data_IF_913185690125
#
_entry.id   IF_913185690125
#
_cell.length_a   1.000
_cell.length_b   1.000
_cell.length_c   1.000
_cell.angle_alpha   90.00
_cell.angle_beta   90.00
_cell.angle_gamma   90.00
#
_symmetry.space_group_name_H-M   'P 1'
#
loop_
_entity.id
_entity.type
_entity.pdbx_description
1 polymer ?
#
# COMPACT_ATOMS: atom_id res chain seq x y z
N UNK A 1 -19.53 16.02 -25.24
CA UNK A 1 -18.45 15.15 -24.10
C UNK A 1 -18.87 14.02 -23.58
N UNK A 2 -20.10 14.26 -23.66
CA UNK A 2 -20.52 11.98 -23.23
C UNK A 2 -19.81 11.17 -24.11
N UNK A 3 -19.86 11.75 -25.45
CA UNK A 3 -19.57 10.68 -26.34
C UNK A 3 -17.78 10.21 -26.11
N UNK A 4 -16.74 11.44 -26.04
CA UNK A 4 -15.37 11.39 -26.08
C UNK A 4 -14.97 10.32 -25.24
N UNK A 5 -15.43 10.39 -23.79
CA UNK A 5 -15.41 9.39 -22.78
C UNK A 5 -15.80 7.93 -23.34
N UNK A 6 -17.26 7.99 -23.76
CA UNK A 6 -17.71 6.50 -23.91
C UNK A 6 -16.57 5.95 -25.42
N UNK A 7 -16.13 6.76 -26.34
CA UNK A 7 -15.44 6.37 -27.36
C UNK A 7 -14.45 5.80 -26.67
N UNK A 8 -13.35 6.54 -25.99
CA UNK A 8 -12.55 5.87 -25.50
C UNK A 8 -12.63 4.83 -24.65
N UNK A 9 -13.32 4.41 -24.36
CA UNK A 9 -14.16 3.44 -23.20
C UNK A 9 -14.03 1.97 -24.27
N UNK A 10 -15.00 2.42 -25.70
CA UNK A 10 -14.88 1.19 -26.24
C UNK A 10 -13.48 0.77 -27.10
N UNK A 11 -12.89 1.78 -27.52
CA UNK A 11 -11.73 1.67 -28.43
C UNK A 11 -10.67 2.04 -27.68
N UNK A 12 -10.17 1.24 -26.24
CA UNK A 12 -9.22 1.51 -26.33
C UNK A 12 -9.23 0.35 -24.81
N UNK A 13 -7.66 -0.48 -25.38
CA UNK A 13 -7.54 -1.73 -24.47
C UNK A 13 -6.76 -1.27 -22.70
N UNK A 14 -6.87 0.12 -22.52
CA UNK A 14 -6.38 0.32 -21.22
C UNK A 14 -7.79 1.01 -20.33
N UNK A 15 -8.74 0.80 -20.84
CA UNK A 15 -9.92 1.33 -20.73
C UNK A 15 -10.24 0.63 -18.89
N UNK A 16 -9.70 -0.64 -18.57
CA UNK A 16 -9.33 -0.89 -17.28
C UNK A 16 -8.07 -0.09 -15.93
N UNK A 17 -7.67 0.27 -16.79
CA UNK A 17 -6.36 1.53 -15.69
C UNK A 17 -7.33 2.75 -15.68
N UNK A 18 -8.54 3.18 -16.16
CA UNK A 18 -9.02 4.61 -15.77
C UNK A 18 -9.59 4.06 -14.57
N UNK A 19 -9.32 5.18 -13.31
CA UNK A 19 -9.71 5.04 -11.95
C UNK A 19 -10.75 5.99 -11.90
N UNK A 20 -11.54 7.14 -12.77
CA UNK A 20 -12.16 7.32 -12.72
C UNK A 20 -12.32 8.81 -13.94
N UNK A 21 -13.33 9.37 -14.33
CA UNK A 21 -13.69 10.50 -15.14
C UNK A 21 -13.53 11.89 -14.86
N UNK A 22 -13.49 12.77 -15.13
CA UNK A 22 -14.04 14.31 -15.40
C UNK A 22 -14.95 14.69 -15.86
N UNK A 23 -16.55 14.61 -15.48
CA UNK A 23 -17.34 15.03 -16.77
C UNK A 23 -17.33 16.72 -16.84
N UNK A 24 -17.71 17.22 -17.69
CA UNK A 24 -18.01 18.31 -17.98
C UNK A 24 -17.08 19.34 -19.56
N UNK A 25 -17.38 20.49 -20.22
CA UNK A 25 -16.49 20.92 -21.31
C UNK A 25 -15.37 20.89 -20.78
N UNK A 26 -14.37 20.40 -21.20
CA UNK A 26 -12.69 20.67 -20.88
C UNK A 26 -11.80 20.93 -21.92
N UNK A 27 -12.79 21.25 -22.76
CA UNK A 27 -11.64 21.76 -24.71
C UNK A 27 -11.11 23.41 -24.13
N UNK A 28 -11.15 23.86 -23.43
CA UNK A 28 -10.47 25.63 -22.85
C UNK A 28 -10.71 25.47 -21.28
N UNK A 29 -10.69 24.53 -20.48
CA UNK A 29 -10.18 24.60 -19.51
C UNK A 29 -8.40 24.48 -19.25
N UNK A 30 -8.03 25.13 -18.27
CA UNK A 30 -6.75 25.66 -18.22
C UNK A 30 -5.94 24.18 -17.45
N UNK A 31 -4.85 23.56 -17.53
CA UNK A 31 -4.26 22.63 -17.26
C UNK A 31 -3.97 22.36 -15.26
N UNK A 32 -3.91 23.53 -15.15
CA UNK A 32 -4.14 22.93 -13.50
C UNK A 32 -5.11 22.79 -13.05
N UNK A 33 -6.65 23.37 -13.41
CA UNK A 33 -8.03 23.37 -13.25
C UNK A 33 -8.07 22.03 -13.88
N UNK A 34 -7.87 21.55 -14.44
CA UNK A 34 -8.03 20.54 -14.97
C UNK A 34 -7.55 19.14 -13.54
N UNK A 35 -5.69 19.37 -13.54
CA UNK A 35 -5.57 19.02 -12.46
C UNK A 35 -6.45 19.10 -11.28
N UNK A 36 -6.50 19.89 -10.71
CA UNK A 36 -7.62 19.65 -9.64
C UNK A 36 -8.83 19.28 -9.69
N UNK A 37 -9.85 19.36 -10.58
CA UNK A 37 -10.64 18.25 -10.90
C UNK A 37 -9.92 16.45 -10.81
N UNK A 38 -9.28 16.69 -11.55
CA UNK A 38 -8.95 14.75 -11.74
C UNK A 38 -7.80 14.85 -10.29
N UNK A 39 -7.47 15.47 -9.10
CA UNK A 39 -7.01 15.19 -8.28
C UNK A 39 -8.38 14.92 -7.36
N UNK A 40 -9.70 15.66 -7.57
CA UNK A 40 -10.76 15.15 -6.62
C UNK A 40 -11.23 13.61 -6.53
N UNK A 41 -11.17 13.44 -7.89
CA UNK A 41 -11.84 11.63 -8.67
C UNK A 41 -10.74 11.06 -7.57
N UNK A 42 -9.03 11.46 -7.52
CA UNK A 42 -8.20 10.45 -7.19
C UNK A 42 -8.42 10.12 -6.28
N UNK A 43 -8.64 11.50 -4.93
CA UNK A 43 -8.86 11.25 -3.89
C UNK A 43 -9.64 10.06 -3.18
N UNK A 44 -11.05 10.38 -3.80
CA UNK A 44 -12.08 9.34 -3.96
C UNK A 44 -11.57 8.11 -3.83
N UNK A 45 -11.26 7.73 -4.44
CA UNK A 45 -10.29 6.30 -4.78
C UNK A 45 -9.42 6.35 -4.14
N UNK A 46 -8.50 6.81 -3.67
CA UNK A 46 -7.54 6.63 -2.86
C UNK A 46 -8.05 6.12 -1.36
N UNK A 47 -9.15 7.18 -0.77
CA UNK A 47 -9.75 7.09 0.46
C UNK A 47 -10.53 5.76 0.58
N UNK A 48 -11.09 5.07 -0.71
CA UNK A 48 -11.85 4.23 -0.53
C UNK A 48 -10.88 2.65 -0.99
N UNK A 49 -9.78 3.07 -1.38
CA UNK A 49 -8.74 1.86 -1.76
C UNK A 49 -8.10 1.73 -0.27
N UNK A 50 -7.61 2.64 0.73
CA UNK A 50 -7.00 2.72 1.92
C UNK A 50 -7.93 1.71 2.57
N UNK A 51 -9.37 2.09 2.64
CA UNK A 51 -10.50 1.39 3.43
C UNK A 51 -10.40 -0.09 3.56
N UNK A 52 -10.77 -0.48 1.66
CA UNK A 52 -10.43 -1.85 1.43
C UNK A 52 -9.67 -2.71 1.80
N UNK A 53 -8.41 -1.92 1.97
CA UNK A 53 -7.25 -3.32 1.81
C UNK A 53 -6.89 -3.27 3.40
N UNK A 54 -7.58 -2.41 4.29
CA UNK A 54 -7.63 -2.80 5.57
C UNK A 54 -8.48 -3.79 6.01
N UNK A 55 -10.06 -3.81 4.98
CA UNK A 55 -10.36 -5.15 5.30
C UNK A 55 -10.01 -6.74 5.00
N UNK A 56 -9.32 -5.96 3.74
CA UNK A 56 -8.68 -7.10 2.90
C UNK A 56 -8.03 -7.99 3.59
N UNK A 57 -6.71 -7.17 4.30
CA UNK A 57 -6.19 -7.99 5.45
C UNK A 57 -6.60 -8.57 6.38
N UNK A 58 -7.75 -7.69 6.94
CA UNK A 58 -8.15 -8.33 8.16
C UNK A 58 -9.42 -9.23 7.86
N UNK A 59 -10.19 -9.81 6.69
CA UNK A 59 -10.58 -11.21 5.92
C UNK A 59 -9.24 -11.99 5.83
N UNK A 60 -8.12 -11.69 5.04
CA UNK A 60 -7.12 -12.52 5.07
C UNK A 60 -6.37 -12.98 6.64
N UNK A 61 -6.35 -12.16 7.62
CA UNK A 61 -5.78 -12.80 8.84
C UNK A 61 -6.28 -13.64 9.04
N UNK A 62 -7.97 -13.80 9.54
CA UNK A 62 -8.93 -14.25 10.05
C UNK A 62 -9.20 -15.72 8.81
N UNK A 63 -8.76 -15.73 7.96
CA UNK A 63 -8.21 -17.09 7.09
C UNK A 63 -7.16 -17.80 6.93
N UNK A 64 -5.50 -17.09 8.03
CA UNK A 64 -4.47 -17.90 7.85
C UNK A 64 -4.04 -17.24 6.39
N UNK A 65 -4.15 -16.36 5.89
CA UNK A 65 -3.95 -15.86 4.65
C UNK A 65 -3.06 -14.65 4.48
N UNK A 66 -2.96 -14.16 5.57
CA UNK A 66 -2.05 -13.16 6.08
C UNK A 66 -1.23 -13.40 7.62
N UNK A 67 -0.16 -12.67 7.52
CA UNK A 67 0.63 -12.35 9.23
C UNK A 67 0.61 -10.61 9.17
N UNK A 68 0.63 -10.85 10.50
CA UNK A 68 0.37 -9.39 11.30
C UNK A 68 1.70 -9.12 12.35
N UNK A 69 1.64 -7.71 12.65
CA UNK A 69 2.98 -7.63 13.59
C UNK A 69 4.15 -7.70 13.02
N UNK A 70 5.33 -7.03 13.02
CA UNK A 70 6.35 -6.58 12.43
C UNK A 70 7.53 -8.54 11.88
N UNK A 71 7.20 -8.82 13.26
CA UNK A 71 8.12 -9.79 13.33
C UNK A 71 8.21 -11.25 12.57
N UNK A 72 6.70 -11.43 12.51
CA UNK A 72 6.15 -12.50 11.55
C UNK A 72 6.16 -11.87 10.33
N UNK A 73 5.58 -10.75 9.92
CA UNK A 73 5.56 -9.67 8.23
C UNK A 73 7.20 -9.99 8.38
N UNK A 74 8.44 -9.73 9.08
CA UNK A 74 9.74 -9.78 8.77
C UNK A 74 10.14 -10.99 8.02
N UNK A 75 9.95 -12.08 9.02
CA UNK A 75 10.70 -13.47 8.42
C UNK A 75 9.70 -13.85 6.99
N UNK A 76 8.26 -13.57 6.99
CA UNK A 76 7.85 -13.85 5.46
C UNK A 76 7.60 -13.17 4.16
N UNK A 77 7.88 -11.61 4.76
CA UNK A 77 8.25 -10.31 3.78
C UNK A 77 9.14 -11.09 2.91
N UNK A 78 10.45 -11.28 3.38
CA UNK A 78 11.44 -11.86 2.61
C UNK A 78 11.70 -12.77 1.46
N UNK A 79 10.63 -14.11 1.72
CA UNK A 79 10.55 -15.21 0.96
C UNK A 79 9.66 -15.25 -0.32
N UNK A 80 9.42 -13.56 -1.05
CA UNK A 80 8.34 -13.70 -2.14
C UNK A 80 7.50 -14.39 -1.74
N UNK A 81 6.37 -14.21 -0.54
CA UNK A 81 5.64 -15.17 -0.34
C UNK A 81 4.14 -14.28 -0.01
N UNK A 82 4.53 -13.20 -0.31
CA UNK A 82 3.75 -12.08 0.17
C UNK A 82 3.30 -11.29 -1.53
N UNK A 83 1.85 -11.00 -1.24
CA UNK A 83 0.95 -10.56 -2.16
C UNK A 83 1.20 -8.25 -2.30
N UNK A 84 0.92 -8.26 -1.11
CA UNK A 84 0.47 -6.81 -0.72
C UNK A 84 1.07 -6.56 1.24
N UNK A 85 1.72 -5.73 1.73
CA UNK A 85 2.17 -5.70 2.65
C UNK A 85 1.16 -3.94 2.74
N UNK A 86 0.54 -4.11 3.76
CA UNK A 86 0.00 -3.29 4.63
C UNK A 86 0.57 -2.17 5.86
N UNK A 87 0.93 -0.83 5.60
CA UNK A 87 1.76 -0.33 6.57
C UNK A 87 0.57 0.76 7.30
N UNK A 88 0.32 1.08 8.50
CA UNK A 88 0.22 3.01 9.04
C UNK A 88 1.05 3.22 8.16
N UNK A 89 0.64 4.77 8.10
CA UNK A 89 1.44 5.80 7.59
C UNK A 89 2.49 6.52 8.43
N UNK A 90 2.45 6.28 9.36
CA UNK A 90 3.28 6.91 11.17
C UNK A 90 4.02 5.47 11.38
N UNK A 91 3.24 4.67 11.47
CA UNK A 91 4.05 3.02 11.79
C UNK A 91 5.49 3.46 11.73
N UNK A 92 6.58 3.23 12.29
CA UNK A 92 7.75 2.89 12.66
C UNK A 92 8.07 2.39 13.67
N UNK A 93 9.22 0.96 13.14
CA UNK A 93 9.75 0.02 14.63
C UNK A 93 10.72 0.29 15.07
N UNK A 94 11.06 0.72 16.36
CA UNK A 94 12.45 0.92 16.79
C UNK A 94 13.60 -0.28 16.42
N UNK A 95 14.87 0.34 16.64
CA UNK A 95 15.80 -0.27 15.99
C UNK A 95 16.24 -1.75 16.29
N UNK A 96 16.67 -2.42 15.13
CA UNK A 96 16.76 -3.76 15.64
C UNK A 96 18.38 -4.44 14.92
N UNK A 97 18.54 -5.47 15.28
CA UNK A 97 19.61 -6.47 14.93
C UNK A 97 18.75 -7.50 14.02
N UNK A 98 19.35 -8.06 13.06
CA UNK A 98 18.66 -9.16 12.59
C UNK A 98 19.67 -10.58 13.35
N UNK A 99 18.73 -11.55 13.62
CA UNK A 99 19.59 -12.53 14.47
C UNK A 99 18.76 -13.66 13.75
N UNK A 100 19.55 -14.65 13.20
CA UNK A 100 18.96 -15.97 12.89
C UNK A 100 17.58 -15.83 12.00
N UNK A 101 17.38 -14.85 11.03
CA UNK A 101 16.46 -14.31 10.37
C UNK A 101 15.30 -13.41 11.32
N UNK A 102 15.30 -13.23 12.29
CA UNK A 102 14.89 -12.57 13.51
C UNK A 102 15.05 -11.22 13.54
N UNK A 103 13.76 -10.46 14.38
CA UNK A 103 14.50 -8.63 14.97
C UNK A 103 14.85 -8.97 15.90
N UNK A 104 15.65 -8.39 16.47
CA UNK A 104 16.15 -8.54 18.02
C UNK A 104 16.33 -6.76 18.43
N UNK A 105 15.63 -6.18 19.19
CA UNK A 105 15.66 -4.91 19.14
C UNK A 105 17.11 -4.25 20.26
N UNK A 106 17.36 -3.41 19.81
CA UNK A 106 18.23 -2.88 20.22
C UNK A 106 17.99 -0.87 20.25
N UNK A 107 18.99 -0.52 21.35
CA UNK A 107 18.88 0.83 21.38
C UNK A 107 20.35 1.48 20.32
N UNK A 108 21.20 0.23 20.24
CA UNK A 108 22.70 0.37 19.20
C UNK A 108 22.35 1.03 17.81
N UNK A 109 23.35 2.13 17.49
CA UNK A 109 22.94 2.68 16.53
C UNK A 109 24.75 2.43 15.32
N UNK A 110 25.06 1.28 15.47
CA UNK A 110 25.87 0.70 15.02
C UNK A 110 25.76 0.41 13.68
N UNK A 111 26.65 0.21 12.55
CA UNK A 111 26.32 0.21 10.88
C UNK A 111 25.47 -1.33 10.47
N UNK A 112 25.85 -1.84 11.68
CA UNK A 112 24.74 -3.71 11.25
C UNK A 112 23.40 -3.22 11.61
N UNK A 113 22.82 -2.05 12.64
CA UNK A 113 21.61 -2.19 12.76
C UNK A 113 20.17 -1.67 11.96
N UNK A 114 19.01 -2.14 11.64
CA UNK A 114 18.31 -1.59 10.85
C UNK A 114 17.76 -0.31 11.66
N UNK A 115 17.70 0.59 11.03
CA UNK A 115 17.47 2.44 12.37
C UNK A 115 15.72 1.86 12.08
N UNK A 116 14.59 1.14 10.77
CA UNK A 116 13.56 1.47 10.35
C UNK A 116 13.38 -0.05 10.26
N UNK A 117 13.54 -1.22 10.31
CA UNK A 117 12.81 -3.09 9.76
C UNK A 117 11.82 -2.40 8.97
N UNK A 118 10.38 -1.26 9.56
CA UNK A 118 9.56 -1.22 8.49
C UNK A 118 9.76 -0.54 6.83
N UNK A 119 10.84 0.25 6.99
CA UNK A 119 11.45 0.75 5.60
C UNK A 119 12.11 -0.33 4.77
N UNK A 120 12.83 -1.27 5.55
CA UNK A 120 13.88 -2.36 5.16
C UNK A 120 12.82 -3.80 4.48
N UNK A 121 11.38 -3.69 5.19
CA UNK A 121 10.49 -4.80 4.23
C UNK A 121 9.67 -4.61 3.70
N UNK A 122 9.50 -2.77 3.71
CA UNK A 122 8.87 -2.39 2.33
C UNK A 122 9.54 -2.47 1.19
N UNK A 123 10.90 -2.16 1.36
CA UNK A 123 12.18 -2.97 -0.25
C UNK A 123 12.08 -3.90 -0.43
N UNK A 124 11.83 -5.49 0.59
CA UNK A 124 12.34 -6.36 0.26
C UNK A 124 10.86 -6.75 -0.92
N UNK A 125 9.47 -6.55 -0.16
CA UNK A 125 8.32 -6.88 -0.66
C UNK A 125 8.52 -6.38 -2.47
N UNK A 126 8.26 -4.86 -2.50
CA UNK A 126 8.77 -4.21 -3.61
C UNK A 126 9.56 -4.87 -4.77
N UNK A 127 10.88 -5.38 -4.03
CA UNK A 127 11.46 -6.09 -4.75
C UNK A 127 11.54 -7.33 -5.33
N UNK A 128 10.74 -7.96 -4.55
CA UNK A 128 10.00 -9.28 -4.91
C UNK A 128 8.32 -9.35 -5.48
N UNK A 129 8.33 -8.19 -5.84
CA UNK A 129 6.87 -8.09 -6.99
C UNK A 129 6.13 -8.05 -6.22
N UNK A 130 6.18 -7.86 -4.99
CA UNK A 130 4.45 -6.99 -3.63
C UNK A 130 3.88 -6.22 -3.98
N UNK A 131 3.08 -5.55 -3.49
CA UNK A 131 2.27 -4.71 -3.89
C UNK A 131 2.66 -3.72 -2.12
N UNK A 132 2.93 -2.62 -1.75
CA UNK A 132 2.91 -1.74 -1.00
C UNK A 132 1.12 -0.83 -0.31
N UNK A 133 0.84 -0.96 0.33
CA UNK A 133 -0.11 0.34 0.62
C UNK A 133 -0.12 0.48 1.83
N UNK A 134 -0.23 1.94 2.11
CA UNK A 134 -0.20 2.58 3.13
C UNK A 134 -1.98 3.24 3.70
N UNK A 135 -1.48 3.16 5.02
CA UNK A 135 -3.26 3.24 5.40
C UNK A 135 -2.94 4.71 6.49
N UNK A 136 -4.49 5.22 7.38
CA UNK A 136 -4.08 5.98 7.63
C UNK A 136 -3.84 5.35 9.38
N UNK A 137 -3.03 6.30 10.29
CA UNK A 137 -2.66 5.91 11.53
C UNK A 137 -4.06 5.10 12.61
N UNK A 138 -3.69 4.13 13.34
CA UNK A 138 -4.59 3.22 13.95
C UNK A 138 -5.94 2.36 13.36
N UNK A 139 -5.11 2.50 11.95
CA UNK A 139 -6.04 1.45 10.78
C UNK A 139 -5.95 0.41 11.20
N UNK A 140 -4.87 -0.15 11.59
CA UNK A 140 -4.31 -1.24 11.82
C UNK A 140 -4.36 -2.08 13.24
N UNK A 141 -4.23 -0.73 14.15
CA UNK A 141 -4.38 -1.24 15.91
C UNK A 141 -4.14 -3.02 16.44
N UNK A 142 -5.25 -3.56 15.62
CA UNK A 142 -5.68 -5.09 16.02
C UNK A 142 -4.59 -5.96 15.34
N UNK A 143 -4.05 -5.14 14.42
CA UNK A 143 -2.77 -6.00 13.55
C UNK A 143 -1.55 -5.69 13.69
N UNK A 144 -1.51 -5.00 14.63
CA UNK A 144 0.00 -4.59 15.12
C UNK A 144 0.63 -3.44 14.27
N UNK A 145 -0.22 -2.63 13.33
CA UNK A 145 0.37 -1.61 12.75
C UNK A 145 0.91 -1.86 11.55
N UNK A 146 0.89 -3.28 11.00
CA UNK A 146 1.50 -3.64 9.58
C UNK A 146 1.03 -5.26 9.15
N UNK A 147 0.96 -5.68 8.07
CA UNK A 147 0.49 -7.02 7.50
C UNK A 147 1.01 -7.24 6.49
N UNK A 148 0.81 -8.64 5.90
CA UNK A 148 1.44 -9.28 4.61
C UNK A 148 0.19 -10.07 4.39
N UNK A 149 -0.16 -9.80 3.23
CA UNK A 149 -1.44 -10.66 2.64
C UNK A 149 -0.26 -11.79 1.87
N UNK A 150 -0.38 -12.98 2.05
CA UNK A 150 0.16 -13.64 1.27
C UNK A 150 -0.20 -14.27 -0.25
N UNK A 151 0.80 -15.09 -0.90
CA UNK A 151 0.41 -15.60 -2.36
C UNK A 151 -0.43 -17.31 -2.07
#
# INVERSE_FOLDING_TARGET
MRRSIQLFREVSDNARLVVGTVGGAHDRTAPGELGKAAWQVMRVRLKARRTAVVAELSAAAATGSAVTGIDEVWQLGRQRRGRLLVVEEDYRADRAREVDGRLVWTDDASLDVLDDPVDEIVEHVVRAGGNVEFVAPDALAEQGHIGLILR
#
